data_IF_488644115465
#
_entry.id   IF_488644115465
#
_cell.length_a   1.000
_cell.length_b   1.000
_cell.length_c   1.000
_cell.angle_alpha   90.00
_cell.angle_beta   90.00
_cell.angle_gamma   90.00
#
_symmetry.space_group_name_H-M   'P 1'
#
loop_
_entity.id
_entity.type
_entity.pdbx_description
1 polymer ?
#
# COMPACT_ATOMS: atom_id res chain seq x y z
N UNK A 1 26.58 -18.97 -9.70
CA UNK A 1 26.29 -18.86 -10.63
C UNK A 1 24.98 -17.33 -10.64
N UNK A 2 25.68 -16.67 -11.05
CA UNK A 2 25.96 -14.83 -10.35
C UNK A 2 24.61 -14.60 -11.54
N UNK A 3 23.03 -14.28 -10.84
CA UNK A 3 22.18 -13.65 -11.71
C UNK A 3 22.43 -12.06 -11.31
N UNK A 4 23.06 -11.93 -12.59
CA UNK A 4 23.04 -10.13 -12.64
C UNK A 4 21.84 -9.90 -13.33
N UNK A 5 21.03 -9.70 -12.77
CA UNK A 5 19.82 -8.43 -13.11
C UNK A 5 19.88 -7.45 -13.95
N UNK A 6 20.26 -7.29 -15.16
CA UNK A 6 20.37 -6.39 -16.18
C UNK A 6 19.26 -5.27 -15.75
N UNK A 7 19.22 -3.75 -16.05
CA UNK A 7 18.48 -2.80 -15.64
C UNK A 7 17.96 -2.63 -17.42
N UNK A 8 16.91 -3.32 -17.96
CA UNK A 8 16.58 -3.16 -19.38
C UNK A 8 15.48 -2.61 -19.21
N UNK A 9 15.03 -1.76 -18.85
CA UNK A 9 13.78 -0.89 -18.92
C UNK A 9 13.59 -0.38 -20.52
N UNK A 10 12.72 -1.00 -20.77
CA UNK A 10 12.32 -0.85 -21.79
C UNK A 10 10.65 -0.41 -21.92
N UNK A 11 10.62 0.99 -22.83
CA UNK A 11 9.75 2.09 -22.11
C UNK A 11 8.60 1.07 -23.49
N UNK A 12 7.57 0.97 -22.60
CA UNK A 12 6.39 0.01 -22.83
C UNK A 12 5.07 1.28 -22.30
N UNK A 13 4.46 1.61 -23.60
CA UNK A 13 3.11 2.53 -23.77
C UNK A 13 1.78 1.61 -23.42
N UNK A 14 1.16 2.31 -23.12
CA UNK A 14 -0.56 1.41 -22.34
C UNK A 14 -1.22 1.62 -24.00
N UNK A 15 -1.62 0.57 -23.75
CA UNK A 15 -2.42 0.19 -25.83
C UNK A 15 -3.56 -0.21 -25.36
N UNK A 16 -4.24 -0.35 -24.03
CA UNK A 16 -5.66 -0.84 -23.74
C UNK A 16 -5.86 -0.33 -21.82
N UNK A 17 -7.08 -0.24 -21.75
CA UNK A 17 -7.54 0.09 -20.08
C UNK A 17 -8.41 -1.10 -20.30
N UNK A 18 -8.62 -2.51 -19.39
CA UNK A 18 -9.58 -3.32 -18.75
C UNK A 18 -10.44 -2.31 -17.44
N UNK A 19 -11.46 -2.49 -17.62
CA UNK A 19 -12.23 -2.38 -16.50
C UNK A 19 -12.81 -3.78 -15.47
N UNK A 20 -12.36 -3.71 -14.52
CA UNK A 20 -13.36 -4.86 -14.11
C UNK A 20 -13.33 -4.34 -12.22
N UNK A 21 -14.05 -5.16 -11.87
CA UNK A 21 -14.63 -5.18 -10.21
C UNK A 21 -13.43 -6.10 -9.62
N UNK A 22 -12.96 -5.38 -8.24
CA UNK A 22 -11.78 -5.86 -7.54
C UNK A 22 -12.59 -7.14 -6.55
N UNK A 23 -12.04 -8.80 -6.77
CA UNK A 23 -12.31 -9.62 -6.19
C UNK A 23 -11.52 -9.24 -4.46
N UNK A 24 -12.41 -9.75 -3.38
CA UNK A 24 -12.03 -10.12 -1.96
C UNK A 24 -10.42 -10.71 -2.19
N UNK A 25 -10.43 -11.66 -2.21
CA UNK A 25 -9.19 -12.65 -2.61
C UNK A 25 -8.01 -11.80 -3.26
N UNK A 26 -8.59 -11.40 -4.20
CA UNK A 26 -7.33 -10.21 -4.94
C UNK A 26 -7.20 -9.24 -3.87
N UNK A 27 -7.34 -8.49 -3.43
CA UNK A 27 -7.66 -7.26 -2.09
C UNK A 27 -7.05 -7.65 -1.25
N UNK A 28 -7.03 -8.43 -0.75
CA UNK A 28 -6.16 -9.58 0.05
C UNK A 28 -4.81 -9.87 0.16
N UNK A 29 -4.69 -10.82 -1.19
CA UNK A 29 -3.43 -10.41 -1.70
C UNK A 29 -2.48 -9.79 -2.09
N UNK A 30 -2.93 -8.24 -2.63
CA UNK A 30 -2.94 -7.37 -2.58
C UNK A 30 -2.21 -6.50 -1.46
N UNK A 31 -2.65 -6.81 -0.55
CA UNK A 31 -2.83 -5.84 0.74
C UNK A 31 -2.17 -6.28 1.33
N UNK A 32 -0.73 -5.04 2.11
CA UNK A 32 0.26 -4.94 3.10
C UNK A 32 0.19 -5.18 4.38
N UNK A 33 -1.12 -4.69 4.63
CA UNK A 33 -1.87 -4.22 5.84
C UNK A 33 -3.64 -4.58 5.87
N UNK A 34 -4.23 -4.95 7.10
CA UNK A 34 -5.23 -5.18 7.13
C UNK A 34 -5.60 -3.87 8.45
N UNK A 35 -6.06 -2.71 8.40
CA UNK A 35 -6.20 -1.80 9.25
C UNK A 35 -7.45 -2.05 10.47
N UNK A 36 -6.72 -1.94 11.15
CA UNK A 36 -7.90 -2.09 12.56
C UNK A 36 -8.19 -1.41 13.56
N UNK A 37 -7.31 -0.43 13.49
CA UNK A 37 -7.21 0.56 14.32
C UNK A 37 -7.56 2.05 14.07
N UNK A 38 -8.44 2.94 14.58
CA UNK A 38 -9.12 4.00 14.55
C UNK A 38 -7.78 4.50 14.90
N UNK A 39 -6.91 4.71 15.92
CA UNK A 39 -5.79 5.73 16.11
C UNK A 39 -5.04 5.87 15.50
N UNK A 40 -4.60 6.94 14.68
CA UNK A 40 -3.86 7.47 14.13
C UNK A 40 -2.27 7.60 14.53
N UNK A 41 -1.59 8.44 15.50
CA UNK A 41 -0.41 8.35 15.70
C UNK A 41 -0.59 7.80 17.78
N UNK A 42 0.82 6.99 17.86
CA UNK A 42 1.00 6.79 19.09
C UNK A 42 1.12 8.07 20.14
N UNK A 43 1.13 8.00 21.50
CA UNK A 43 1.29 9.04 22.40
C UNK A 43 2.06 10.42 22.32
N UNK A 44 3.32 9.40 21.24
CA UNK A 44 4.82 10.84 20.54
C UNK A 44 3.61 11.66 20.24
N UNK A 45 2.49 11.89 19.04
CA UNK A 45 1.79 12.41 18.03
C UNK A 45 2.78 12.64 16.95
N UNK A 46 3.81 11.55 17.00
CA UNK A 46 5.03 11.90 15.70
C UNK A 46 4.54 10.53 14.90
N UNK A 47 4.63 9.12 15.43
CA UNK A 47 4.86 7.99 15.13
C UNK A 47 3.58 7.66 14.86
N UNK A 48 3.06 6.65 13.50
CA UNK A 48 1.84 6.69 13.35
C UNK A 48 1.76 4.95 14.09
N UNK A 49 0.37 4.88 14.07
CA UNK A 49 0.16 3.60 14.47
C UNK A 49 0.14 2.51 13.79
N UNK A 50 0.61 1.15 14.05
CA UNK A 50 0.92 -0.06 12.86
C UNK A 50 -1.14 -0.91 13.24
N UNK A 51 -1.11 -0.91 11.76
CA UNK A 51 -2.70 -0.97 11.53
C UNK A 51 -3.86 0.04 11.82
N UNK A 52 -3.16 1.14 11.59
CA UNK A 52 -3.95 1.78 11.45
C UNK A 52 -3.89 2.96 10.29
N UNK A 53 -4.58 4.14 9.80
CA UNK A 53 -4.60 5.01 8.53
C UNK A 53 -2.88 5.33 8.10
N UNK A 54 -2.45 5.41 8.69
CA UNK A 54 -1.26 5.87 8.71
C UNK A 54 0.02 5.23 8.75
N UNK A 55 -0.24 3.50 8.60
CA UNK A 55 0.64 3.06 8.63
C UNK A 55 1.70 2.94 7.56
N UNK A 56 2.97 2.83 7.93
CA UNK A 56 4.09 2.91 7.21
C UNK A 56 4.29 1.97 5.98
N UNK A 57 3.96 1.03 6.10
CA UNK A 57 3.00 -0.64 5.34
C UNK A 57 2.54 0.04 4.04
N UNK A 58 1.73 1.32 4.39
CA UNK A 58 1.17 1.41 3.15
C UNK A 58 1.59 2.83 2.07
N UNK A 59 2.46 3.49 3.05
CA UNK A 59 3.42 4.68 2.44
C UNK A 59 4.14 5.21 3.22
N UNK A 60 4.88 6.36 3.09
CA UNK A 60 5.56 7.30 3.80
C UNK A 60 4.65 8.80 3.47
N UNK A 61 4.07 9.08 4.64
CA UNK A 61 3.38 10.08 4.85
C UNK A 61 3.78 11.87 4.75
N UNK A 62 4.70 11.72 5.32
CA UNK A 62 5.77 12.90 5.24
C UNK A 62 6.88 13.15 4.91
N UNK A 63 7.58 13.90 4.78
CA UNK A 63 9.08 13.98 4.44
C UNK A 63 10.01 13.16 5.25
N UNK A 64 10.14 13.08 6.27
CA UNK A 64 11.03 11.92 7.16
C UNK A 64 10.61 10.81 7.01
N UNK A 65 8.97 10.41 6.69
CA UNK A 65 8.74 8.89 6.74
C UNK A 65 9.61 8.26 5.54
N UNK A 66 9.91 7.03 6.11
CA UNK A 66 10.60 5.81 4.84
C UNK A 66 9.39 4.99 4.60
N UNK A 67 9.30 4.26 3.40
CA UNK A 67 7.66 3.59 3.86
C UNK A 67 8.29 2.14 3.99
N UNK A 68 7.42 1.10 4.72
CA UNK A 68 8.23 0.28 5.35
C UNK A 68 8.27 -1.01 4.47
N UNK A 69 7.48 -0.75 3.26
CA UNK A 69 7.58 -1.90 1.70
C UNK A 69 8.44 -1.92 1.22
N UNK A 70 8.67 -0.57 0.40
CA UNK A 70 9.54 -0.83 -1.07
C UNK A 70 10.77 0.36 -0.18
N UNK A 71 10.55 0.92 1.27
CA UNK A 71 11.75 1.22 1.64
C UNK A 71 12.35 2.85 0.76
N UNK A 72 11.05 3.19 -0.07
CA UNK A 72 11.28 4.95 -0.40
C UNK A 72 10.45 6.26 0.37
N UNK A 73 10.94 7.03 0.06
CA UNK A 73 10.34 8.22 0.75
C UNK A 73 9.31 8.64 -0.15
N UNK A 74 8.67 9.84 0.66
CA UNK A 74 7.30 9.82 0.27
C UNK A 74 7.18 10.35 -1.69
N UNK A 75 8.53 10.76 -1.83
CA UNK A 75 8.85 11.36 -3.55
C UNK A 75 8.76 10.04 -4.30
N UNK A 76 8.88 9.04 -3.97
CA UNK A 76 9.37 7.33 -4.68
C UNK A 76 8.56 6.69 -4.40
N UNK A 77 7.87 7.03 -3.22
CA UNK A 77 6.73 5.59 -3.24
C UNK A 77 6.00 5.55 -3.75
N UNK A 78 5.21 4.65 -4.43
CA UNK A 78 3.70 4.50 -5.57
C UNK A 78 2.70 4.80 -4.53
N UNK A 79 3.14 4.03 -3.16
CA UNK A 79 1.79 3.51 -2.26
C UNK A 79 1.35 2.12 -2.39
N UNK A 80 0.76 1.97 -1.20
CA UNK A 80 0.53 0.12 -1.17
C UNK A 80 -0.69 0.19 -0.78
N UNK A 81 -1.22 -0.85 -1.20
CA UNK A 81 -2.86 -0.98 -1.24
C UNK A 81 -2.76 -1.43 0.39
N UNK A 82 -3.65 -1.20 1.31
CA UNK A 82 -4.58 -1.74 2.83
C UNK A 82 -5.66 -1.89 2.74
N UNK A 83 -6.17 -2.85 3.33
CA UNK A 83 -7.67 -3.40 3.42
C UNK A 83 -8.45 -3.00 4.92
N UNK A 84 -9.86 -2.88 4.83
CA UNK A 84 -10.25 -2.77 6.00
C UNK A 84 -11.06 -3.67 5.71
N UNK A 85 -11.33 -5.29 6.75
CA UNK A 85 -12.36 -6.71 6.61
C UNK A 85 -13.84 -5.81 7.16
N UNK A 86 -14.91 -5.75 6.32
CA UNK A 86 -16.06 -5.33 7.06
C UNK A 86 -16.98 -6.72 7.39
N UNK A 87 -17.29 -6.60 8.94
CA UNK A 87 -18.14 -7.70 9.29
C UNK A 87 -19.42 -8.65 9.07
N UNK A 88 -19.46 -7.48 7.93
CA UNK A 88 -20.84 -7.91 6.67
C UNK A 88 -21.10 -7.25 5.80
N UNK A 89 -21.36 -7.97 4.87
CA UNK A 89 -21.47 -7.55 3.55
C UNK A 89 -22.47 -6.07 3.29
N UNK A 90 -21.70 -5.14 2.28
CA UNK A 90 -22.39 -4.00 2.00
C UNK A 90 -22.58 -3.75 0.80
N UNK A 91 -23.55 -2.94 0.58
CA UNK A 91 -24.09 -3.13 -1.06
C UNK A 91 -23.25 -1.58 -1.56
N UNK A 92 -22.90 -1.45 -2.32
CA UNK A 92 -21.60 -0.65 -3.15
C UNK A 92 -22.96 0.24 -3.85
N UNK A 93 -23.28 1.46 -3.74
CA UNK A 93 -24.06 2.00 -4.65
C UNK A 93 -24.04 2.72 -6.01
#
# INVERSE_FOLDING_TARGET
MSFSFGHGQGEATASKVQFALLDRDELERASVCEITSTTLYNPDGVTPVENGLYDLRMGAATKTDVCRTCSHTLEKCPGHIGHISLQTPVFHP
#
